data_IF_994178499593
#
_entry.id   IF_994178499593
#
_cell.length_a   1.000
_cell.length_b   1.000
_cell.length_c   1.000
_cell.angle_alpha   90.00
_cell.angle_beta   90.00
_cell.angle_gamma   90.00
#
_symmetry.space_group_name_H-M   'P 1'
#
loop_
_entity.id
_entity.type
_entity.pdbx_description
1 polymer ?
#
# COMPACT_ATOMS: atom_id res chain seq x y z
N UNK A 1 6.77 -11.17 11.57
CA UNK A 1 5.76 -11.42 10.38
C UNK A 1 4.47 -10.54 11.00
N UNK A 2 3.80 -9.50 11.08
CA UNK A 2 2.61 -9.02 11.22
C UNK A 2 1.29 -10.17 10.61
N UNK A 3 0.08 -10.44 11.69
CA UNK A 3 -0.60 -11.16 11.10
C UNK A 3 -1.92 -9.99 10.93
N UNK A 4 -2.99 -11.17 10.73
CA UNK A 4 -4.20 -9.95 10.28
C UNK A 4 -4.72 -10.01 9.48
N UNK A 5 -5.40 -9.05 8.62
CA UNK A 5 -6.45 -8.46 7.58
C UNK A 5 -5.98 -6.84 7.76
N UNK A 6 -6.13 -6.50 6.20
CA UNK A 6 -6.21 -5.57 6.10
C UNK A 6 -7.68 -4.88 5.15
N UNK A 7 -7.97 -3.77 5.48
CA UNK A 7 -9.56 -3.55 5.00
C UNK A 7 -8.87 -2.95 3.10
N UNK A 8 -9.66 -3.36 2.21
CA UNK A 8 -10.11 -3.17 0.93
C UNK A 8 -11.40 -2.32 1.14
N UNK A 9 -12.11 -1.45 0.61
CA UNK A 9 -12.79 -0.33 0.25
C UNK A 9 -13.61 -0.83 -1.51
N UNK A 10 -15.07 -0.89 -1.18
CA UNK A 10 -15.35 -1.14 -2.34
C UNK A 10 -15.11 -0.12 -3.56
N UNK A 11 -14.88 1.06 -2.89
CA UNK A 11 -14.68 2.40 -4.02
C UNK A 11 -13.51 2.25 -4.69
N UNK A 12 -12.78 1.25 -4.21
CA UNK A 12 -11.39 0.69 -5.26
C UNK A 12 -11.44 0.84 -6.71
N UNK A 13 -12.66 -0.13 -6.78
CA UNK A 13 -13.19 -0.37 -8.12
C UNK A 13 -13.42 0.94 -8.80
N UNK A 14 -13.71 2.07 -8.45
CA UNK A 14 -13.71 3.16 -8.74
C UNK A 14 -12.57 4.38 -9.29
N UNK A 15 -11.62 3.41 -8.46
CA UNK A 15 -10.40 4.55 -8.27
C UNK A 15 -9.66 4.26 -9.80
N UNK A 16 -9.35 5.80 -9.60
CA UNK A 16 -8.92 6.04 -11.49
C UNK A 16 -7.22 5.12 -11.50
N UNK A 17 -6.76 5.41 -10.61
CA UNK A 17 -5.28 4.43 -11.17
C UNK A 17 -5.69 2.73 -10.79
N UNK A 18 -6.39 2.30 -10.16
CA UNK A 18 -7.15 1.04 -10.22
C UNK A 18 -7.64 0.70 -11.45
N UNK A 19 -8.26 1.22 -12.22
CA UNK A 19 -9.06 1.40 -13.58
C UNK A 19 -8.35 1.31 -14.58
N UNK A 20 -6.98 2.13 -14.18
CA UNK A 20 -6.17 1.89 -15.13
C UNK A 20 -5.12 0.88 -15.47
N UNK A 21 -4.99 -0.01 -14.31
CA UNK A 21 -4.31 -0.94 -14.27
C UNK A 21 -4.33 -2.58 -15.02
N UNK A 22 -3.57 -2.85 -15.67
CA UNK A 22 -3.64 -4.18 -15.67
C UNK A 22 -3.53 -5.09 -14.91
N UNK A 23 -4.11 -5.96 -15.10
CA UNK A 23 -4.11 -7.05 -14.24
C UNK A 23 -3.27 -7.61 -13.46
N UNK A 24 -2.04 -7.37 -14.15
CA UNK A 24 -0.69 -8.02 -13.20
C UNK A 24 -0.25 -6.68 -12.22
N UNK A 25 -0.72 -5.21 -12.58
CA UNK A 25 -0.49 -4.58 -11.94
C UNK A 25 -1.33 -4.29 -10.62
N UNK A 26 -2.62 -4.73 -11.15
CA UNK A 26 -3.63 -4.69 -9.60
C UNK A 26 -3.27 -6.09 -9.15
N UNK A 27 -2.66 -6.98 -9.35
CA UNK A 27 -1.89 -7.80 -8.26
C UNK A 27 -1.30 -7.52 -7.70
N UNK A 28 0.28 -6.44 -7.96
CA UNK A 28 1.24 -5.93 -7.28
C UNK A 28 0.53 -4.83 -6.66
N UNK A 29 -0.77 -4.21 -6.99
CA UNK A 29 -1.25 -3.36 -6.37
C UNK A 29 -2.27 -3.44 -4.40
N UNK A 30 -2.31 -4.18 -4.81
CA UNK A 30 -2.85 -5.54 -3.45
C UNK A 30 -1.69 -5.81 -2.96
N UNK A 31 -0.57 -6.43 -3.31
CA UNK A 31 0.40 -7.35 -2.92
C UNK A 31 0.87 -6.13 -1.62
N UNK A 32 1.39 -4.78 -2.55
CA UNK A 32 2.09 -3.72 -1.38
C UNK A 32 1.14 -3.48 -0.76
N UNK A 33 -0.12 -3.38 -0.40
CA UNK A 33 -1.36 -2.96 0.32
C UNK A 33 -0.85 -3.81 1.73
N UNK A 34 -0.88 -5.10 0.98
CA UNK A 34 -1.15 -6.34 2.01
C UNK A 34 0.86 -6.38 2.85
N UNK A 35 1.47 -5.72 2.23
CA UNK A 35 3.08 -5.56 2.67
C UNK A 35 3.08 -4.79 3.80
N UNK A 36 2.38 -3.65 3.99
CA UNK A 36 2.60 -2.34 4.37
C UNK A 36 2.26 -2.91 5.90
N UNK A 37 2.94 -2.18 6.91
CA UNK A 37 3.10 -2.12 8.33
C UNK A 37 1.51 -1.27 8.92
N UNK A 38 0.99 -2.23 9.70
CA UNK A 38 -0.14 -1.48 10.56
C UNK A 38 0.11 -0.70 11.73
N UNK A 39 1.72 -1.31 12.07
CA UNK A 39 1.99 -0.84 13.29
C UNK A 39 3.69 -0.45 12.75
N UNK A 40 3.59 0.59 14.10
CA UNK A 40 5.09 1.72 13.78
C UNK A 40 6.63 0.10 14.12
N UNK A 41 7.29 0.20 13.03
CA UNK A 41 8.44 -1.12 13.56
C UNK A 41 9.82 -0.21 13.23
N UNK A 42 10.55 -1.03 13.59
CA UNK A 42 12.16 -0.43 14.05
C UNK A 42 12.40 -1.36 12.55
N UNK A 43 13.44 -0.64 11.74
CA UNK A 43 14.07 -1.13 10.57
C UNK A 43 15.42 -0.28 10.56
N UNK A 44 15.91 -1.38 10.02
CA UNK A 44 17.64 -0.38 9.41
C UNK A 44 17.37 -0.30 7.86
N UNK A 45 17.46 0.81 6.96
CA UNK A 45 17.42 1.72 5.91
C UNK A 45 18.71 2.47 5.22
N UNK A 46 19.27 2.02 4.96
CA UNK A 46 20.38 2.76 4.31
C UNK A 46 21.43 3.26 5.17
N UNK A 47 21.30 1.78 6.02
CA UNK A 47 22.43 1.73 7.12
C UNK A 47 22.01 2.61 8.63
N UNK A 48 20.97 3.33 8.31
CA UNK A 48 20.34 3.59 10.15
C UNK A 48 19.15 3.28 10.56
N UNK A 49 19.02 3.01 11.74
CA UNK A 49 17.89 2.92 12.06
C UNK A 49 16.48 3.89 11.90
N UNK A 50 15.48 3.58 11.34
CA UNK A 50 14.10 4.06 11.20
C UNK A 50 12.81 3.49 12.07
N UNK A 51 11.86 4.14 12.01
CA UNK A 51 10.74 3.74 12.11
C UNK A 51 9.85 4.04 10.99
N UNK A 52 9.58 2.81 10.34
CA UNK A 52 8.49 2.49 10.13
C UNK A 52 6.96 3.16 10.04
N UNK A 53 6.55 4.04 9.83
CA UNK A 53 5.10 4.39 10.19
C UNK A 53 4.18 3.20 9.56
N UNK A 54 3.07 3.47 10.01
CA UNK A 54 1.98 2.31 9.23
C UNK A 54 1.69 3.21 7.99
N UNK A 55 1.66 2.07 6.85
CA UNK A 55 1.45 2.00 6.01
C UNK A 55 3.18 2.72 5.26
N UNK A 56 4.34 2.25 5.27
CA UNK A 56 5.76 2.17 5.35
C UNK A 56 6.23 0.75 5.31
N UNK A 57 6.91 0.21 4.31
CA UNK A 57 7.71 -0.80 4.73
C UNK A 57 9.21 -0.53 3.41
N UNK A 58 9.91 -1.90 4.16
CA UNK A 58 11.14 -1.41 3.68
C UNK A 58 10.96 -3.16 2.76
N UNK A 59 11.31 -3.31 1.26
CA UNK A 59 11.62 -4.03 0.78
C UNK A 59 12.15 -3.77 -0.51
N UNK A 60 12.50 -4.89 -1.67
CA UNK A 60 13.31 -5.28 -2.80
C UNK A 60 12.29 -5.13 -3.80
N UNK A 61 12.30 -5.26 -5.09
CA UNK A 61 11.87 -5.73 -6.35
C UNK A 61 11.97 -7.43 -6.13
N UNK A 62 13.22 -7.73 -5.36
CA UNK A 62 13.01 -9.15 -5.70
C UNK A 62 11.61 -9.57 -4.40
N UNK A 63 12.03 -9.06 -3.67
CA UNK A 63 10.48 -9.81 -2.42
C UNK A 63 9.41 -9.60 -3.25
N UNK A 64 9.05 -8.36 -3.71
CA UNK A 64 7.52 -7.87 -4.43
C UNK A 64 7.35 -9.02 -4.96
N UNK A 65 8.40 -9.57 -6.19
CA UNK A 65 8.28 -10.80 -7.01
C UNK A 65 8.18 -12.34 -6.35
N UNK A 66 8.82 -11.97 -5.43
CA UNK A 66 8.54 -13.17 -4.74
C UNK A 66 6.85 -13.17 -4.07
N UNK A 67 6.17 -12.53 -3.90
CA UNK A 67 5.15 -12.51 -3.10
C UNK A 67 3.96 -12.41 -4.30
N UNK A 68 4.12 -11.60 -5.62
CA UNK A 68 3.09 -11.86 -7.00
C UNK A 68 3.25 -13.02 -7.63
N UNK A 69 4.35 -13.44 -7.50
CA UNK A 69 4.37 -14.83 -8.46
C UNK A 69 5.58 -14.40 -10.19
N UNK A 70 6.55 -15.17 -10.18
CA UNK A 70 7.69 -15.23 -10.86
C UNK A 70 7.15 -14.64 -12.62
N UNK A 71 5.66 -15.18 -13.04
CA UNK A 71 4.72 -14.44 -13.87
C UNK A 71 5.44 -12.97 -14.18
N UNK A 72 5.58 -12.09 -13.14
CA UNK A 72 5.45 -11.11 -13.35
C UNK A 72 7.15 -10.37 -12.98
N UNK A 73 7.52 -9.73 -13.97
CA UNK A 73 8.81 -9.55 -13.87
C UNK A 73 9.36 -8.66 -13.46
N UNK A 74 10.88 -8.20 -12.98
CA UNK A 74 11.22 -7.31 -12.50
C UNK A 74 10.47 -6.43 -12.75
N UNK A 75 11.10 -5.95 -14.12
CA UNK A 75 10.28 -4.84 -15.00
C UNK A 75 9.33 -4.32 -15.01
N UNK A 76 8.60 -5.36 -15.03
CA UNK A 76 6.90 -4.62 -14.58
C UNK A 76 6.95 -4.38 -13.22
N UNK A 77 7.51 -4.78 -12.08
CA UNK A 77 7.26 -4.29 -10.76
C UNK A 77 7.89 -2.76 -10.94
N UNK A 78 9.04 -2.76 -11.35
CA UNK A 78 9.25 -1.74 -11.43
C UNK A 78 8.86 -0.40 -11.88
N UNK A 79 7.90 -0.75 -13.12
CA UNK A 79 7.18 0.60 -13.99
C UNK A 79 6.19 0.42 -13.11
N UNK A 80 5.44 -0.68 -12.68
CA UNK A 80 4.26 -0.11 -11.95
C UNK A 80 4.89 0.11 -10.79
N UNK A 81 5.10 0.43 -9.88
CA UNK A 81 5.93 1.52 -8.83
C UNK A 81 5.54 2.95 -9.64
N UNK A 82 6.52 2.88 -10.35
CA UNK A 82 6.44 3.87 -10.87
C UNK A 82 5.14 4.79 -11.41
N UNK A 83 4.50 3.62 -11.83
CA UNK A 83 3.42 4.72 -12.44
C UNK A 83 2.45 4.69 -11.27
N UNK A 84 2.34 4.03 -9.98
CA UNK A 84 2.05 4.40 -8.76
C UNK A 84 1.79 5.46 -8.34
N UNK A 85 3.53 5.90 -8.31
CA UNK A 85 4.05 6.89 -7.62
C UNK A 85 3.47 8.33 -8.75
N UNK A 86 3.53 8.06 -9.61
CA UNK A 86 2.64 9.15 -10.58
C UNK A 86 0.91 9.95 -10.16
N UNK A 87 0.72 8.49 -9.84
CA UNK A 87 -0.77 8.66 -9.61
C UNK A 87 -0.64 9.03 -8.17
N UNK A 88 0.36 9.37 -7.01
CA UNK A 88 0.21 9.30 -5.55
C UNK A 88 -0.46 8.64 -4.91
N UNK A 89 -0.14 7.24 -5.54
CA UNK A 89 -0.52 6.23 -4.76
C UNK A 89 0.57 6.12 -3.48
N UNK A 90 1.45 6.23 -4.07
CA UNK A 90 2.86 5.92 -3.12
C UNK A 90 4.55 6.50 -2.85
N UNK A 91 4.97 6.54 -1.97
CA UNK A 91 6.32 6.79 -2.79
C UNK A 91 7.30 5.89 -2.22
N UNK A 92 8.68 5.97 -3.39
CA UNK A 92 9.22 4.98 -3.16
C UNK A 92 10.78 5.68 -3.20
N UNK A 93 11.34 5.56 -1.85
CA UNK A 93 12.97 5.37 -2.05
C UNK A 93 13.44 4.53 -2.50
N UNK A 94 15.06 4.33 -2.94
CA UNK A 94 15.72 3.22 -3.00
C UNK A 94 16.82 3.29 -2.29
N UNK A 95 17.77 2.21 -2.31
CA UNK A 95 19.16 2.30 -2.01
C UNK A 95 19.82 1.25 -3.08
N UNK A 96 20.69 0.67 -2.98
CA UNK A 96 21.25 -0.55 -4.43
C UNK A 96 20.92 -1.59 -3.52
N UNK A 97 19.81 -1.39 -2.77
CA UNK A 97 19.55 -2.91 -2.21
C UNK A 97 18.28 -2.68 -1.82
N UNK A 98 17.65 -1.79 -1.52
CA UNK A 98 16.22 -2.09 -0.64
C UNK A 98 15.22 -0.82 -1.14
N UNK A 99 14.77 -0.47 -0.68
CA UNK A 99 13.32 0.48 -0.93
C UNK A 99 11.72 0.96 0.32
N UNK A 100 12.11 1.93 0.40
CA UNK A 100 11.18 2.40 1.62
C UNK A 100 9.91 2.58 0.58
N UNK A 101 9.24 2.13 0.98
CA UNK A 101 7.85 2.28 0.23
C UNK A 101 6.68 3.18 1.20
N UNK A 102 6.06 4.18 1.11
CA UNK A 102 5.03 4.82 1.88
C UNK A 102 3.42 4.37 0.63
N UNK A 103 2.70 4.38 1.61
CA UNK A 103 1.53 4.10 0.98
C UNK A 103 0.78 5.58 1.21
N UNK A 104 0.55 6.18 0.35
CA UNK A 104 -0.41 7.66 0.80
C UNK A 104 -1.59 7.59 1.15
N UNK A 105 -1.82 8.29 2.11
CA UNK A 105 -3.45 8.00 2.44
C UNK A 105 -3.82 6.74 2.85
N UNK A 106 -2.69 5.96 3.62
CA UNK A 106 -2.62 4.89 4.19
C UNK A 106 -4.16 5.10 5.32
N UNK A 107 -4.25 6.08 6.06
CA UNK A 107 -5.06 5.75 6.90
C UNK A 107 -6.31 6.21 6.76
N UNK A 108 -6.65 6.82 5.01
CA UNK A 108 -7.71 6.55 5.04
C UNK A 108 -8.59 5.08 4.55
N UNK A 109 -7.80 4.73 3.57
CA UNK A 109 -7.89 3.49 3.56
C UNK A 109 -7.72 1.96 4.63
N UNK A 110 -7.52 2.59 6.19
CA UNK A 110 -7.36 1.31 6.94
C UNK A 110 -8.22 2.20 8.39
N UNK A 111 -8.45 3.37 8.02
CA UNK A 111 -9.32 3.87 9.32
C UNK A 111 -10.17 3.57 9.65
N UNK A 112 -10.37 3.74 11.28
CA UNK A 112 -11.46 2.99 11.91
C UNK A 112 -12.60 3.60 11.16
N UNK A 113 -13.73 2.70 11.61
CA UNK A 113 -15.31 3.44 10.96
C UNK A 113 -15.59 4.15 12.06
N UNK A 114 -15.40 3.77 13.74
CA UNK A 114 -15.95 4.45 14.69
C UNK A 114 -15.85 5.94 14.04
N UNK A 115 -15.87 5.89 14.39
CA UNK A 115 -15.79 7.03 14.04
C UNK A 115 -16.53 8.03 14.85
N UNK A 116 -16.59 7.39 15.17
CA UNK A 116 -16.86 7.67 15.34
C UNK A 116 -17.80 8.17 15.07
N UNK A 117 -17.76 8.43 15.03
CA UNK A 117 -18.45 8.92 14.97
C UNK A 117 -18.24 9.45 15.16
N UNK A 118 -18.60 10.01 14.98
CA UNK A 118 -19.33 10.06 14.89
C UNK A 118 -20.07 10.16 14.76
N UNK A 119 -20.29 10.66 13.81
CA UNK A 119 -20.96 11.20 13.97
C UNK A 119 -22.09 10.36 13.03
N UNK A 120 -21.88 10.72 13.04
CA UNK A 120 -22.45 10.73 12.58
C UNK A 120 -23.08 10.29 11.70
N UNK A 121 -22.89 10.32 11.69
CA UNK A 121 -23.09 9.97 10.54
C UNK A 121 -23.39 9.74 10.47
N UNK A 122 -23.31 9.75 9.79
CA UNK A 122 -23.86 9.04 9.13
C UNK A 122 -24.20 9.09 8.86
N UNK A 123 -24.05 9.18 8.44
CA UNK A 123 -23.73 8.59 8.17
C UNK A 123 -23.88 8.01 7.21
N UNK A 124 -24.39 7.99 6.69
CA UNK A 124 -23.92 7.52 6.82
C UNK A 124 -24.62 6.93 6.41
N UNK A 125 -25.14 7.03 6.25
CA UNK A 125 -25.00 7.09 5.99
C UNK A 125 -25.03 6.74 6.07
N UNK A 126 -25.40 6.94 5.48
CA UNK A 126 -25.59 6.44 5.64
C UNK A 126 -25.49 6.21 5.00
N UNK A 127 -25.85 6.07 4.97
CA UNK A 127 -25.94 6.37 4.92
C UNK A 127 -25.66 6.31 4.44
N UNK A 128 -25.58 6.45 4.69
CA UNK A 128 -25.75 6.18 4.52
C UNK A 128 -25.01 6.22 4.26
N UNK A 129 -26.06 6.44 3.93
CA UNK A 129 -25.81 6.35 4.27
C UNK A 129 -25.31 5.98 4.28
#
# INVERSE_FOLDING_TARGET
MAGGWIKVHRKLLENSLWENCTAEQKVIFITLLLMANHEEKEWIFKGEKYICKPGQFVTSLKSIQEKVGKDISIMQIRRSLEKFEVYQFLTSESTNKNRLITIENWGLYQEKEDVPTDKPTSNRQATDN
#
